data_IF_841882484857
#
_entry.id   IF_841882484857
#
_cell.length_a   1.000
_cell.length_b   1.000
_cell.length_c   1.000
_cell.angle_alpha   90.00
_cell.angle_beta   90.00
_cell.angle_gamma   90.00
#
_symmetry.space_group_name_H-M   'P 1'
#
loop_
_entity.id
_entity.type
_entity.pdbx_description
1 polymer ?
#
# COMPACT_ATOMS: atom_id res chain seq x y z
N UNK A 1 4.11 21.99 19.07
CA UNK A 1 4.66 22.37 18.62
C UNK A 1 5.45 21.61 18.44
N UNK A 2 5.99 21.30 18.69
CA UNK A 2 7.16 20.34 18.32
C UNK A 2 6.81 19.02 17.50
N UNK A 3 5.64 19.09 17.88
CA UNK A 3 5.35 17.83 17.06
C UNK A 3 4.63 18.07 15.56
N UNK A 4 4.45 19.31 15.51
CA UNK A 4 4.13 19.81 13.89
C UNK A 4 4.92 19.92 13.26
N UNK A 5 6.44 19.67 13.95
CA UNK A 5 7.72 20.06 12.61
C UNK A 5 8.12 18.69 12.53
N UNK A 6 7.53 17.51 12.71
CA UNK A 6 7.75 15.86 13.50
C UNK A 6 6.65 15.00 12.45
N UNK A 7 6.34 15.63 11.13
CA UNK A 7 5.18 14.92 10.11
C UNK A 7 5.25 13.16 10.53
N UNK A 8 4.38 12.58 11.17
CA UNK A 8 4.56 11.46 11.11
C UNK A 8 4.28 10.87 9.95
N UNK A 9 4.78 9.67 9.87
CA UNK A 9 4.85 9.01 8.33
C UNK A 9 3.30 8.95 7.93
N UNK A 10 3.07 8.88 6.58
CA UNK A 10 1.34 9.15 6.21
C UNK A 10 1.48 7.66 6.50
N UNK A 11 0.04 7.41 7.11
CA UNK A 11 -0.49 6.03 7.82
C UNK A 11 -0.71 5.32 6.31
N UNK A 12 -0.93 4.18 6.11
CA UNK A 12 -1.12 3.04 5.21
C UNK A 12 -2.53 3.43 4.31
N UNK A 13 -3.51 3.66 5.35
CA UNK A 13 -4.76 4.01 4.92
C UNK A 13 -4.93 5.40 4.39
N UNK A 14 -4.19 6.16 4.72
CA UNK A 14 -4.12 7.59 4.09
C UNK A 14 -3.21 7.32 2.63
N UNK A 15 -2.18 6.88 2.90
CA UNK A 15 -1.72 6.56 1.26
C UNK A 15 -2.06 5.68 0.30
N UNK A 16 -3.40 4.61 0.90
CA UNK A 16 -4.02 3.89 -0.24
C UNK A 16 -4.69 4.74 -0.68
N UNK A 17 -5.73 5.62 0.13
CA UNK A 17 -6.87 6.67 -0.39
C UNK A 17 -6.00 7.70 -1.13
N UNK A 18 -4.81 8.27 -0.86
CA UNK A 18 -4.42 9.03 -2.12
C UNK A 18 -3.91 8.51 -3.21
N UNK A 19 -3.37 7.54 -3.20
CA UNK A 19 -3.66 7.12 -4.38
C UNK A 19 -4.55 6.53 -5.06
N UNK A 20 -5.41 5.85 -4.76
CA UNK A 20 -6.97 5.74 -5.43
C UNK A 20 -7.60 6.90 -5.92
N UNK A 21 -7.35 8.05 -4.98
CA UNK A 21 -7.91 9.68 -5.42
C UNK A 21 -7.21 9.99 -6.72
N UNK A 22 -5.96 9.77 -6.45
CA UNK A 22 -5.34 9.96 -7.75
C UNK A 22 -5.62 9.45 -8.51
N UNK A 23 -6.26 8.00 -9.18
CA UNK A 23 -6.00 7.23 -10.14
C UNK A 23 -7.85 7.81 -10.52
N UNK A 24 -8.67 7.86 -9.54
CA UNK A 24 -9.76 8.32 -9.84
C UNK A 24 -10.06 9.77 -10.57
N UNK A 25 -9.11 10.44 -10.52
CA UNK A 25 -9.02 11.65 -11.62
C UNK A 25 -9.22 11.69 -12.85
N UNK A 26 -9.92 12.33 -13.55
CA UNK A 26 -9.95 12.03 -14.65
C UNK A 26 -8.73 12.23 -15.42
N UNK A 27 -8.62 10.85 -16.52
CA UNK A 27 -7.51 11.40 -17.39
C UNK A 27 -8.10 12.02 -18.89
N UNK A 28 -7.98 12.87 -19.19
CA UNK A 28 -8.08 13.66 -20.35
C UNK A 28 -6.65 13.72 -21.53
N UNK A 29 -7.05 13.99 -22.77
CA UNK A 29 -5.91 13.96 -23.65
C UNK A 29 -4.93 14.98 -23.72
N UNK A 30 -5.76 16.32 -22.90
CA UNK A 30 -4.65 17.13 -22.91
C UNK A 30 -4.22 17.14 -21.36
N UNK A 31 -4.14 16.20 -20.77
CA UNK A 31 -3.67 16.49 -19.04
C UNK A 31 -3.24 15.14 -18.80
N UNK A 32 -2.91 13.97 -19.33
CA UNK A 32 -2.81 13.11 -19.06
C UNK A 32 -1.12 12.66 -18.76
N UNK A 33 -0.35 14.29 -18.88
CA UNK A 33 1.20 14.32 -18.38
C UNK A 33 0.31 14.66 -16.76
N UNK A 34 -0.49 15.03 -16.44
CA UNK A 34 -0.23 16.16 -15.40
C UNK A 34 -1.02 14.75 -14.47
N UNK A 35 -1.72 13.98 -15.22
CA UNK A 35 -2.11 12.43 -14.08
C UNK A 35 -1.34 11.86 -14.02
N UNK A 36 -0.35 11.18 -15.16
CA UNK A 36 0.98 10.52 -14.91
C UNK A 36 1.70 10.78 -13.01
N UNK A 37 2.24 11.74 -13.62
CA UNK A 37 2.79 12.01 -12.77
C UNK A 37 2.45 12.41 -11.20
N UNK A 38 0.99 12.83 -11.48
CA UNK A 38 0.32 12.79 -9.84
C UNK A 38 0.31 11.33 -9.35
N UNK A 39 -0.05 10.47 -10.26
CA UNK A 39 -0.20 9.13 -9.71
C UNK A 39 1.32 8.94 -9.43
N UNK A 40 1.90 8.60 -10.03
CA UNK A 40 3.41 8.23 -9.66
C UNK A 40 3.80 8.88 -8.32
N UNK A 41 3.33 10.28 -7.87
CA UNK A 41 3.66 10.47 -7.09
C UNK A 41 3.08 9.98 -5.46
N UNK A 42 2.25 9.53 -5.62
CA UNK A 42 1.44 8.85 -4.65
C UNK A 42 1.62 7.56 -4.72
N UNK A 43 2.66 6.97 -5.86
CA UNK A 43 2.88 5.51 -5.25
C UNK A 43 4.04 5.44 -4.36
N UNK A 44 5.35 6.40 -4.17
CA UNK A 44 6.24 6.32 -3.65
C UNK A 44 5.58 5.52 -1.95
N UNK A 45 4.55 7.03 -1.65
CA UNK A 45 3.91 6.66 -0.40
C UNK A 45 3.51 5.35 0.38
N UNK A 46 2.51 4.75 -1.02
CA UNK A 46 2.09 3.21 -0.68
C UNK A 46 3.30 2.33 -0.91
N UNK A 47 4.27 2.23 -1.09
CA UNK A 47 5.09 1.65 -1.21
C UNK A 47 6.15 1.48 -0.15
N UNK A 48 6.06 2.79 0.86
CA UNK A 48 6.93 2.71 1.82
C UNK A 48 5.69 2.29 3.33
N UNK A 49 4.58 2.62 2.93
CA UNK A 49 3.81 2.39 4.10
C UNK A 49 3.45 0.39 3.79
N UNK A 50 3.97 0.08 3.06
CA UNK A 50 3.73 -1.69 2.71
C UNK A 50 5.09 -1.77 3.47
N UNK A 51 6.36 -1.62 3.08
CA UNK A 51 7.26 -1.78 3.55
C UNK A 51 7.58 -1.49 5.16
N UNK A 52 6.92 -0.65 6.19
CA UNK A 52 6.77 -0.08 7.42
C UNK A 52 5.83 -1.64 7.87
N UNK A 53 4.69 -1.90 7.35
CA UNK A 53 3.93 -2.61 7.87
C UNK A 53 4.87 -4.50 8.05
N UNK A 54 6.06 -4.40 7.06
CA UNK A 54 6.29 -5.48 7.81
C UNK A 54 7.35 -5.46 9.01
N UNK A 55 7.75 -4.25 9.57
CA UNK A 55 8.51 -4.33 10.15
C UNK A 55 7.84 -3.92 11.83
N UNK A 56 6.21 -4.17 12.04
CA UNK A 56 6.16 -4.28 13.14
C UNK A 56 5.29 -5.76 13.66
N UNK A 57 5.67 -6.86 13.08
CA UNK A 57 4.97 -8.28 12.84
C UNK A 57 5.84 -8.93 13.09
N UNK A 58 7.15 -8.88 13.64
CA UNK A 58 7.91 -10.14 13.42
C UNK A 58 8.55 -10.78 14.56
N UNK A 59 7.37 -11.00 15.24
CA UNK A 59 7.48 -12.13 16.72
C UNK A 59 7.66 -13.48 15.97
N UNK A 60 8.42 -14.14 16.78
CA UNK A 60 9.10 -15.71 16.19
C UNK A 60 8.13 -16.88 16.16
N UNK A 61 7.13 -16.82 16.89
CA UNK A 61 6.32 -18.11 16.96
C UNK A 61 5.17 -17.71 15.94
N UNK A 62 5.14 -17.09 15.31
CA UNK A 62 4.26 -17.14 14.26
C UNK A 62 5.13 -17.05 12.87
N UNK A 63 6.61 -17.51 12.38
CA UNK A 63 6.90 -17.43 11.44
C UNK A 63 6.58 -17.88 10.12
N UNK A 64 5.78 -19.07 10.44
CA UNK A 64 5.42 -19.44 9.45
C UNK A 64 4.15 -18.91 8.61
N UNK A 65 3.35 -17.68 8.99
CA UNK A 65 2.60 -16.74 8.83
C UNK A 65 2.79 -15.57 8.65
N UNK A 66 4.08 -15.37 9.07
CA UNK A 66 5.38 -13.92 8.41
C UNK A 66 5.61 -14.55 7.47
N UNK A 67 6.32 -15.60 7.23
CA UNK A 67 6.80 -16.02 5.98
C UNK A 67 6.03 -15.74 4.72
N UNK A 68 4.54 -16.37 4.78
CA UNK A 68 3.37 -15.76 3.82
C UNK A 68 3.50 -14.32 3.30
N UNK A 69 3.25 -14.08 4.95
CA UNK A 69 3.16 -12.73 4.74
C UNK A 69 4.33 -11.98 3.89
N UNK A 70 5.38 -12.09 4.31
CA UNK A 70 6.91 -11.51 3.71
C UNK A 70 6.48 -11.80 2.21
N UNK A 71 6.39 -12.92 1.78
CA UNK A 71 6.42 -13.38 1.03
C UNK A 71 5.30 -12.93 -0.64
N UNK A 72 3.85 -12.43 0.00
CA UNK A 72 2.96 -12.30 -0.87
C UNK A 72 3.00 -10.59 -0.35
N UNK A 73 4.08 -9.92 0.57
CA UNK A 73 4.24 -8.40 0.29
C UNK A 73 5.13 -8.18 -0.53
N UNK A 74 5.96 -8.93 -0.77
CA UNK A 74 7.42 -8.83 -1.67
C UNK A 74 6.64 -8.84 -2.75
N UNK A 75 5.67 -9.77 -3.51
CA UNK A 75 4.94 -9.86 -4.46
C UNK A 75 4.32 -8.46 -4.87
N UNK A 76 3.59 -7.92 -3.95
CA UNK A 76 2.87 -7.03 -4.21
C UNK A 76 3.78 -5.60 -4.25
N UNK A 77 4.78 -5.29 -3.84
CA UNK A 77 5.99 -4.63 -4.03
C UNK A 77 6.11 -4.75 -5.31
N UNK A 78 6.65 -5.86 -5.77
CA UNK A 78 6.81 -5.89 -7.12
C UNK A 78 6.21 -5.67 -7.93
N UNK A 79 4.91 -6.00 -7.99
CA UNK A 79 4.17 -5.81 -8.80
C UNK A 79 4.19 -3.71 -8.88
N UNK A 80 3.94 -3.80 -8.03
CA UNK A 80 3.85 -1.60 -7.48
C UNK A 80 5.05 -1.41 -8.08
N UNK A 81 5.90 -1.90 -8.10
CA UNK A 81 7.46 -1.45 -8.96
C UNK A 81 7.40 -1.52 -10.44
N UNK A 82 6.78 -2.57 -10.79
CA UNK A 82 6.71 -2.75 -12.58
C UNK A 82 5.79 -1.13 -12.46
N UNK A 83 4.61 -0.99 -11.70
CA UNK A 83 3.56 0.21 -12.73
C UNK A 83 4.50 1.64 -12.64
N UNK A 84 5.65 1.60 -12.03
CA UNK A 84 6.54 2.94 -11.64
C UNK A 84 6.22 3.71 -13.32
N UNK A 85 7.30 2.52 -14.10
CA UNK A 85 7.61 3.24 -15.37
C UNK A 85 6.38 3.42 -16.66
N UNK A 86 5.47 2.46 -16.24
CA UNK A 86 3.93 2.52 -17.05
C UNK A 86 2.80 3.58 -16.89
N UNK A 87 3.53 3.70 -15.74
CA UNK A 87 2.19 5.06 -15.28
C UNK A 87 2.66 6.19 -16.34
N UNK A 88 4.24 6.38 -16.64
CA UNK A 88 4.96 7.63 -16.73
C UNK A 88 4.85 7.39 -18.50
N UNK A 89 4.71 6.14 -18.98
CA UNK A 89 5.36 5.85 -20.34
C UNK A 89 4.17 4.69 -21.16
N UNK A 90 3.49 4.58 -20.60
CA UNK A 90 2.31 3.54 -21.55
C UNK A 90 1.75 4.29 -22.05
N UNK A 91 1.47 3.61 -23.19
CA UNK A 91 0.59 4.82 -24.33
C UNK A 91 -0.81 4.66 -23.74
N UNK A 92 -1.55 3.73 -23.26
CA UNK A 92 -2.73 4.15 -22.96
C UNK A 92 -2.90 4.04 -21.61
N UNK A 93 -3.40 5.13 -20.80
CA UNK A 93 -3.65 5.43 -19.16
C UNK A 93 -4.81 4.78 -18.54
N UNK A 94 -5.78 4.98 -19.25
CA UNK A 94 -6.44 4.26 -18.85
C UNK A 94 -6.56 2.23 -18.64
N UNK A 95 -5.83 1.94 -19.21
CA UNK A 95 -5.68 0.36 -19.01
C UNK A 95 -4.49 0.33 -17.70
N UNK A 96 -3.43 1.39 -17.64
CA UNK A 96 -2.59 1.40 -16.56
C UNK A 96 -3.41 1.66 -15.20
N UNK A 97 -4.40 2.75 -15.26
CA UNK A 97 -5.08 2.97 -14.11
C UNK A 97 -6.30 1.87 -13.45
N UNK A 98 -6.44 0.80 -14.88
CA UNK A 98 -7.70 0.08 -14.65
C UNK A 98 -6.50 -1.52 -13.54
N UNK A 99 -5.91 -1.24 -14.14
CA UNK A 99 -4.38 -2.74 -13.75
C UNK A 99 -4.33 -2.46 -12.22
N UNK A 100 -3.41 -0.79 -12.13
CA UNK A 100 -2.79 -0.50 -10.80
C UNK A 100 -4.24 -0.24 -9.75
N UNK A 101 -5.58 -0.18 -10.49
CA UNK A 101 -6.73 -0.26 -9.02
C UNK A 101 -7.05 -1.52 -8.91
N UNK A 102 -6.79 -2.64 -9.77
CA UNK A 102 -6.42 -3.87 -9.51
C UNK A 102 -5.83 -4.24 -8.30
N UNK A 103 -4.47 -3.82 -8.57
CA UNK A 103 -3.59 -4.01 -7.83
C UNK A 103 -3.64 -3.38 -5.99
N UNK A 104 -4.07 -2.09 -6.39
CA UNK A 104 -4.51 -1.42 -5.11
C UNK A 104 -5.48 -2.05 -4.00
N UNK A 105 -6.59 -2.67 -4.81
CA UNK A 105 -7.51 -3.25 -3.97
C UNK A 105 -6.88 -4.48 -3.84
N UNK A 106 -5.43 -5.74 -4.11
CA UNK A 106 -5.11 -6.73 -3.60
C UNK A 106 -4.50 -6.39 -2.57
N UNK A 107 -3.64 -4.88 -2.25
CA UNK A 107 -3.14 -4.24 -1.27
C UNK A 107 -3.74 -4.03 -0.23
N UNK A 108 -5.07 -3.57 -0.39
CA UNK A 108 -5.70 -3.42 0.33
C UNK A 108 -6.60 -4.47 1.42
N UNK A 109 -6.16 -5.55 0.52
CA UNK A 109 -6.86 -6.94 1.22
C UNK A 109 -5.99 -7.09 2.21
N UNK A 110 -4.69 -7.47 1.36
CA UNK A 110 -2.97 -7.72 2.26
C UNK A 110 -2.93 -6.76 3.37
N UNK A 111 -3.48 -4.94 3.44
CA UNK A 111 -3.33 -4.65 4.63
C UNK A 111 -4.00 -5.20 5.98
N UNK A 112 -5.40 -5.43 5.50
CA UNK A 112 -6.37 -5.94 6.00
C UNK A 112 -6.34 -7.13 6.61
N UNK A 113 -5.97 -7.86 5.76
CA UNK A 113 -5.58 -9.01 6.57
C UNK A 113 -4.45 -8.91 7.61
N UNK A 114 -3.67 -8.16 7.31
CA UNK A 114 -2.40 -7.89 8.54
C UNK A 114 -3.18 -7.51 9.80
N UNK A 115 -4.21 -6.38 9.82
CA UNK A 115 -4.25 -5.76 10.75
C UNK A 115 -5.47 -6.70 11.73
N UNK A 116 -6.14 -7.51 10.89
CA UNK A 116 -6.93 -8.61 11.72
C UNK A 116 -6.31 -9.67 11.95
N UNK A 117 -4.61 -10.01 11.79
CA UNK A 117 -3.63 -11.10 12.48
C UNK A 117 -3.43 -10.11 13.86
N UNK A 118 -2.87 -8.86 13.63
CA UNK A 118 -2.52 -8.72 14.84
C UNK A 118 -3.64 -8.21 15.59
N UNK A 119 -5.16 -7.86 15.18
CA UNK A 119 -5.95 -7.86 16.34
C UNK A 119 -6.38 -9.01 16.86
N UNK A 120 -6.06 -10.10 16.56
CA UNK A 120 -6.38 -11.57 16.75
C UNK A 120 -5.18 -11.85 17.80
N UNK A 121 -4.33 -11.21 17.39
CA UNK A 121 -3.32 -11.76 18.47
C UNK A 121 -2.98 -11.62 19.74
N UNK A 122 -3.82 -9.68 19.79
CA UNK A 122 -3.75 -9.09 20.89
C UNK A 122 -5.27 -10.27 21.77
N UNK A 123 -6.36 -10.43 21.40
CA UNK A 123 -6.91 -10.82 21.63
C UNK A 123 -7.43 -12.23 22.73
N UNK A 124 -6.45 -13.17 21.63
CA UNK A 124 -6.14 -14.09 22.32
C UNK A 124 -4.93 -13.78 23.35
N UNK A 125 -3.88 -13.04 23.62
CA UNK A 125 -3.20 -12.69 24.56
C UNK A 125 -4.21 -12.43 25.90
N UNK A 126 -4.89 -11.40 25.85
CA UNK A 126 -6.14 -11.37 26.81
C UNK A 126 -6.84 -12.16 27.53
N UNK A 127 -7.38 -12.98 26.20
CA UNK A 127 -8.15 -13.78 26.53
C UNK A 127 -7.39 -14.95 27.20
N UNK A 128 -6.42 -15.31 26.94
CA UNK A 128 -5.56 -16.40 27.66
C UNK A 128 -5.01 -15.87 29.19
N UNK A 129 -4.86 -14.48 29.57
CA UNK A 129 -4.88 -14.32 30.95
C UNK A 129 -5.69 -14.29 31.40
N UNK A 130 -6.78 -14.80 31.46
CA UNK A 130 -7.88 -15.15 32.40
C UNK A 130 -7.85 -16.24 32.65
#
# INVERSE_FOLDING_TARGET
>A
MANSTINPPIGTAAALAGLRQALDTAVSATEAGGWRWTVRRHMGPVRDAIEREHLDGADGWLSARHGRSARERAALLSRLAAYGPLVLEHPDPAQVRDGLKRLLGDIEHYVQRQHDLAYDEVELEIGGSE
#
